data_IF_944852130113
#
_entry.id   IF_944852130113
#
_cell.length_a   1.000
_cell.length_b   1.000
_cell.length_c   1.000
_cell.angle_alpha   90.00
_cell.angle_beta   90.00
_cell.angle_gamma   90.00
#
_symmetry.space_group_name_H-M   'P 1'
#
loop_
_entity.id
_entity.type
_entity.pdbx_description
1 polymer ?
#
# COMPACT_ATOMS: atom_id res chain seq x y z
N UNK A 1 -59.91 44.66 21.64
CA UNK A 1 -59.24 44.33 20.63
C UNK A 1 -57.62 43.94 21.17
N UNK A 2 -57.49 42.84 20.85
CA UNK A 2 -56.76 41.58 21.29
C UNK A 2 -55.65 41.09 19.89
N UNK A 3 -54.79 41.75 19.38
CA UNK A 3 -53.96 41.29 18.29
C UNK A 3 -52.45 40.14 18.85
N UNK A 4 -53.07 38.99 18.27
CA UNK A 4 -52.28 38.04 18.25
C UNK A 4 -51.28 38.42 17.09
N UNK A 5 -49.81 38.75 17.58
CA UNK A 5 -48.47 38.21 16.69
C UNK A 5 -48.46 36.43 16.55
N UNK A 6 -48.43 36.48 15.34
CA UNK A 6 -47.59 34.95 14.81
C UNK A 6 -46.33 35.22 14.85
N UNK A 7 -45.39 34.82 15.46
CA UNK A 7 -44.13 34.37 15.08
C UNK A 7 -43.79 33.43 14.40
N UNK A 8 -43.48 33.90 12.98
CA UNK A 8 -42.70 32.69 12.04
C UNK A 8 -41.92 32.19 12.35
N UNK A 9 -41.26 30.97 12.94
CA UNK A 9 -40.33 30.35 13.18
C UNK A 9 -39.49 29.98 11.32
N UNK A 10 -38.78 30.48 10.96
CA UNK A 10 -37.98 29.77 9.76
C UNK A 10 -36.84 28.92 10.45
N UNK A 11 -37.72 27.79 10.16
CA UNK A 11 -36.40 26.75 10.16
C UNK A 11 -34.86 26.29 8.83
N UNK A 12 -34.27 27.13 9.18
CA UNK A 12 -32.91 26.71 8.23
C UNK A 12 -32.35 25.51 8.47
N UNK A 13 -32.84 24.15 7.45
CA UNK A 13 -32.23 23.62 7.40
C UNK A 13 -30.80 23.39 6.42
N UNK A 14 -29.66 23.42 7.10
CA UNK A 14 -28.34 23.45 6.90
C UNK A 14 -28.98 21.92 6.43
N UNK A 15 -28.60 22.38 4.68
CA UNK A 15 -27.91 21.84 3.16
C UNK A 15 -26.34 20.95 4.31
N UNK A 16 -25.99 20.24 5.03
CA UNK A 16 -24.42 19.62 4.74
C UNK A 16 -24.55 19.28 3.67
N UNK A 17 -23.66 19.91 2.84
CA UNK A 17 -22.91 19.06 1.43
C UNK A 17 -21.90 17.91 2.10
N UNK A 18 -22.40 16.65 1.11
CA UNK A 18 -21.30 15.51 1.31
C UNK A 18 -20.14 15.68 1.44
N UNK A 19 -19.53 15.35 2.12
CA UNK A 19 -18.01 15.57 1.98
C UNK A 19 -17.77 14.53 0.55
N UNK A 20 -16.98 15.39 0.06
CA UNK A 20 -16.41 14.87 -1.39
C UNK A 20 -15.92 13.60 -1.15
N UNK A 21 -16.52 11.45 -0.88
CA UNK A 21 -15.56 10.73 -0.54
C UNK A 21 -14.38 11.22 -1.81
N UNK A 22 -13.44 10.34 -0.93
CA UNK A 22 -12.27 9.72 -1.14
C UNK A 22 -12.10 8.54 -2.51
N UNK A 23 -11.21 9.45 -3.61
CA UNK A 23 -11.43 8.00 -4.61
C UNK A 23 -10.23 6.85 -4.52
N UNK A 24 -10.90 5.42 -4.64
CA UNK A 24 -9.78 4.59 -4.61
C UNK A 24 -9.26 4.34 -5.95
N UNK A 25 -7.91 4.01 -5.94
CA UNK A 25 -7.73 3.25 -6.84
C UNK A 25 -6.76 1.94 -6.94
N UNK A 26 -6.96 1.08 -7.99
CA UNK A 26 -6.82 -0.43 -7.69
C UNK A 26 -6.39 -0.65 -9.25
N UNK A 27 -5.01 -0.60 -9.29
CA UNK A 27 -4.00 -1.61 -10.30
C UNK A 27 -4.52 -2.84 -10.71
N UNK A 28 -5.16 -2.93 -11.96
CA UNK A 28 -5.71 -4.51 -12.60
C UNK A 28 -4.38 -4.96 -13.38
N UNK A 29 -3.70 -5.52 -12.62
CA UNK A 29 -2.56 -6.45 -13.37
C UNK A 29 -2.42 -7.00 -14.82
N UNK A 30 -3.54 -7.68 -14.94
CA UNK A 30 -4.02 -8.80 -16.39
C UNK A 30 -5.05 -7.71 -17.21
N UNK A 31 -5.86 -6.77 -16.22
CA UNK A 31 -6.58 -6.02 -17.40
C UNK A 31 -5.68 -5.06 -17.66
N UNK A 32 -4.86 -4.28 -17.53
CA UNK A 32 -3.52 -3.65 -18.22
C UNK A 32 -4.78 -2.32 -17.90
N UNK A 33 -4.83 -1.70 -16.64
CA UNK A 33 -6.09 -0.65 -16.14
C UNK A 33 -6.10 -0.37 -15.11
N UNK A 34 -6.39 0.68 -14.66
CA UNK A 34 -7.23 1.17 -13.03
C UNK A 34 -8.40 1.32 -13.04
N UNK A 35 -9.32 0.51 -12.01
CA UNK A 35 -10.21 1.06 -11.12
C UNK A 35 -10.10 1.91 -10.62
N UNK A 36 -11.40 2.86 -10.91
CA UNK A 36 -11.53 3.98 -9.11
C UNK A 36 -12.94 3.72 -9.04
N UNK A 37 -13.24 3.87 -7.19
CA UNK A 37 -13.89 3.42 -6.91
C UNK A 37 -13.39 4.32 -5.61
N UNK A 38 -15.57 4.74 -5.58
CA UNK A 38 -16.13 5.69 -4.79
C UNK A 38 -15.75 5.32 -3.08
N UNK A 39 -14.95 6.51 -2.40
CA UNK A 39 -14.85 5.07 -0.83
C UNK A 39 -16.03 5.65 0.29
N UNK A 40 -17.03 6.62 -0.07
CA UNK A 40 -18.22 6.13 0.29
C UNK A 40 -19.50 5.71 0.12
N UNK A 41 -19.40 5.54 -1.50
CA UNK A 41 -20.55 4.44 -1.88
C UNK A 41 -20.58 3.20 -2.73
N UNK A 42 -18.84 2.99 -2.43
CA UNK A 42 -18.35 1.62 -3.10
C UNK A 42 -19.06 1.27 -3.83
N UNK A 43 -19.19 2.20 -5.09
CA UNK A 43 -19.45 2.09 -6.63
C UNK A 43 -18.19 2.25 -7.12
N UNK A 44 -17.81 1.33 -8.68
CA UNK A 44 -16.90 1.82 -9.52
C UNK A 44 -17.38 2.71 -10.44
N UNK A 45 -16.44 3.78 -10.13
CA UNK A 45 -16.71 5.29 -10.77
C UNK A 45 -16.41 5.28 -12.74
N UNK A 46 -15.06 4.50 -12.43
CA UNK A 46 -14.56 4.59 -14.47
C UNK A 46 -13.46 3.62 -13.86
N UNK A 47 -12.77 2.99 -15.11
CA UNK A 47 -12.16 2.07 -15.37
C UNK A 47 -11.02 2.78 -17.01
N UNK A 48 -9.76 3.31 -16.53
CA UNK A 48 -9.11 4.08 -17.58
C UNK A 48 -7.91 2.56 -18.11
N UNK A 49 -6.78 2.70 -18.85
CA UNK A 49 -5.80 2.28 -18.79
C UNK A 49 -4.59 2.96 -18.72
N UNK A 50 -3.79 2.10 -18.02
CA UNK A 50 -2.87 2.57 -16.92
C UNK A 50 -1.33 1.69 -17.96
N UNK A 51 -1.23 1.28 -18.31
CA UNK A 51 -0.10 1.00 -19.12
C UNK A 51 0.24 -1.03 -19.38
N UNK A 52 0.82 -1.64 -19.76
CA UNK A 52 1.16 -2.90 -19.22
C UNK A 52 1.00 -3.57 -18.60
N UNK A 53 0.24 -4.66 -17.72
CA UNK A 53 1.15 -5.02 -16.61
C UNK A 53 1.28 -3.90 -14.93
N UNK A 54 -0.45 -3.32 -14.79
CA UNK A 54 0.11 -2.28 -13.72
C UNK A 54 -0.05 -2.91 -12.62
N UNK A 55 1.29 -2.69 -11.78
CA UNK A 55 1.69 -3.26 -10.25
C UNK A 55 1.31 -2.28 -8.98
N UNK A 56 2.96 -1.79 -8.97
CA UNK A 56 2.82 -0.19 -7.72
C UNK A 56 1.83 0.91 -8.10
N UNK A 57 0.89 1.01 -7.31
CA UNK A 57 0.44 2.49 -7.26
C UNK A 57 0.27 3.01 -5.92
N UNK A 58 0.71 4.68 -6.35
CA UNK A 58 0.31 5.62 -5.58
C UNK A 58 0.57 7.08 -5.71
N UNK A 59 -0.57 7.79 -4.92
CA UNK A 59 -0.75 9.20 -4.96
C UNK A 59 0.17 10.24 -4.64
N UNK A 60 0.16 11.17 -5.33
CA UNK A 60 0.96 12.18 -4.93
C UNK A 60 0.23 12.75 -2.88
N UNK A 61 1.16 13.30 -2.70
CA UNK A 61 0.36 13.82 -0.91
C UNK A 61 -0.43 14.90 -0.93
N UNK A 62 -0.79 15.70 -1.96
CA UNK A 62 -1.69 16.70 -2.05
C UNK A 62 -3.18 15.89 -3.17
N UNK A 63 -2.85 14.61 -3.28
CA UNK A 63 -3.84 13.69 -3.93
C UNK A 63 -4.39 14.34 -5.57
N UNK A 64 -3.07 15.07 -6.02
CA UNK A 64 -3.61 15.77 -7.30
C UNK A 64 -2.90 14.80 -8.32
N UNK A 65 -1.68 13.69 -8.27
CA UNK A 65 -1.85 13.23 -9.10
C UNK A 65 -1.51 11.32 -8.88
N UNK A 66 -1.68 10.65 -9.36
CA UNK A 66 -1.34 8.92 -9.54
C UNK A 66 -0.65 8.69 -10.59
N UNK A 67 0.42 7.65 -9.62
CA UNK A 67 1.69 7.01 -9.70
C UNK A 67 1.07 5.98 -10.34
N UNK A 68 1.32 5.16 -11.08
CA UNK A 68 1.51 3.76 -11.46
C UNK A 68 2.63 3.01 -12.08
N UNK A 69 3.04 2.18 -11.51
CA UNK A 69 4.31 1.54 -12.37
C UNK A 69 3.65 0.40 -13.31
N UNK A 70 4.18 0.54 -14.64
CA UNK A 70 3.58 -0.24 -16.06
C UNK A 70 5.04 -1.11 -16.54
N UNK A 71 4.78 -1.91 -15.29
CA UNK A 71 5.96 -2.98 -15.48
C UNK A 71 6.44 -3.54 -16.88
N UNK A 72 5.68 -4.18 -17.64
CA UNK A 72 6.07 -4.58 -18.80
C UNK A 72 6.39 -3.18 -19.93
N UNK A 73 6.13 -1.98 -19.33
CA UNK A 73 6.59 -0.80 -20.37
C UNK A 73 8.04 -0.37 -19.43
N UNK A 74 7.94 -0.70 -18.65
CA UNK A 74 9.75 -0.38 -18.02
C UNK A 74 9.42 1.19 -17.40
N UNK A 75 8.47 1.64 -17.47
CA UNK A 75 7.99 3.16 -16.47
C UNK A 75 7.00 2.97 -15.36
N UNK A 76 7.14 4.23 -14.96
CA UNK A 76 5.66 4.77 -13.96
C UNK A 76 4.89 5.78 -15.03
N UNK A 77 3.87 5.47 -15.28
CA UNK A 77 2.52 6.18 -15.72
C UNK A 77 2.13 7.67 -14.73
N UNK A 78 2.21 8.61 -15.33
CA UNK A 78 1.43 9.44 -14.02
C UNK A 78 0.34 10.54 -14.47
N UNK A 79 -0.95 9.85 -13.99
CA UNK A 79 -2.69 10.58 -14.69
C UNK A 79 -2.65 11.89 -13.39
N UNK A 80 -3.39 12.41 -13.97
CA UNK A 80 -4.57 13.26 -13.13
C UNK A 80 -5.60 12.61 -12.40
N UNK A 81 -5.67 13.04 -11.17
CA UNK A 81 -6.56 11.99 -10.55
C UNK A 81 -8.10 12.71 -10.57
N UNK A 82 -8.49 13.85 -11.31
CA UNK A 82 -9.57 14.50 -11.41
C UNK A 82 -10.07 14.22 -12.67
N UNK A 83 -9.02 13.58 -13.68
CA UNK A 83 -9.45 13.41 -14.81
C UNK A 83 -9.30 12.25 -15.87
N UNK A 84 -8.29 11.21 -15.07
CA UNK A 84 -7.94 10.28 -15.45
C UNK A 84 -6.94 10.63 -16.67
N UNK A 85 -6.60 11.36 -17.15
CA UNK A 85 -5.87 11.30 -18.38
C UNK A 85 -4.47 11.38 -18.03
N UNK A 86 -3.44 10.78 -18.32
CA UNK A 86 -2.23 10.49 -18.66
C UNK A 86 -1.54 12.04 -18.81
N UNK A 87 -0.46 12.14 -18.14
CA UNK A 87 0.37 13.38 -18.03
C UNK A 87 1.18 13.44 -18.70
N UNK A 88 2.42 12.31 -18.20
CA UNK A 88 3.54 11.73 -18.62
C UNK A 88 4.13 10.69 -17.96
N UNK A 89 5.82 10.04 -18.51
CA UNK A 89 5.94 8.92 -17.83
C UNK A 89 7.11 10.00 -16.94
N UNK A 90 7.64 8.99 -15.96
CA UNK A 90 8.83 9.13 -15.47
C UNK A 90 9.77 7.66 -15.70
N UNK A 91 10.95 7.72 -15.70
CA UNK A 91 12.10 6.96 -16.58
C UNK A 91 12.28 5.87 -14.96
N UNK A 92 12.19 4.57 -14.63
CA UNK A 92 12.48 3.63 -13.65
C UNK A 92 13.71 2.70 -15.04
N UNK A 93 13.83 1.49 -13.88
CA UNK A 93 14.41 0.88 -14.49
C UNK A 93 13.91 -0.34 -15.04
N UNK A 94 14.00 -1.60 -15.69
CA UNK A 94 13.22 -2.72 -16.37
C UNK A 94 12.64 -3.53 -14.98
N UNK A 95 11.37 -3.57 -15.06
CA UNK A 95 10.37 -4.29 -14.33
C UNK A 95 9.89 -3.62 -13.33
N UNK A 96 9.33 -2.44 -13.41
CA UNK A 96 9.32 -1.62 -11.89
C UNK A 96 8.15 -2.44 -11.06
N UNK A 97 8.29 -2.51 -9.79
CA UNK A 97 7.29 -3.31 -9.33
C UNK A 97 6.79 -2.35 -8.15
N UNK A 98 7.06 -2.33 -7.07
CA UNK A 98 6.73 -1.36 -6.03
C UNK A 98 7.41 0.12 -6.04
N UNK A 99 7.18 0.61 -5.88
CA UNK A 99 7.62 2.00 -4.94
C UNK A 99 7.14 3.10 -3.87
N UNK A 100 7.69 3.65 -3.57
CA UNK A 100 7.39 4.67 -2.26
C UNK A 100 8.43 6.36 -2.50
N UNK A 101 6.98 7.07 -2.39
CA UNK A 101 7.17 8.70 -2.72
C UNK A 101 7.58 9.29 -1.04
N UNK A 102 8.31 10.38 -1.69
CA UNK A 102 8.89 10.86 -0.08
C UNK A 102 7.91 11.46 0.36
N UNK A 103 7.52 11.87 1.10
CA UNK A 103 6.16 12.18 2.04
C UNK A 103 5.87 14.22 1.30
N UNK A 104 7.36 14.44 0.91
CA UNK A 104 7.38 15.51 0.38
C UNK A 104 6.42 15.96 -1.15
N UNK A 105 6.61 14.56 -1.51
CA UNK A 105 6.11 14.72 -2.92
C UNK A 105 7.57 14.20 -4.03
N UNK A 106 8.51 14.52 -3.40
CA UNK A 106 9.70 14.12 -4.13
C UNK A 106 10.85 13.58 -3.46
N UNK A 107 11.38 13.09 -3.57
CA UNK A 107 11.51 11.77 -4.97
C UNK A 107 10.81 10.87 -4.58
N UNK A 108 10.93 9.97 -6.01
CA UNK A 108 10.34 8.76 -6.30
C UNK A 108 11.25 7.31 -5.83
N UNK A 109 11.01 6.41 -5.22
CA UNK A 109 11.83 5.62 -5.24
C UNK A 109 11.32 4.28 -5.62
N UNK A 110 11.91 3.56 -6.77
CA UNK A 110 10.89 2.31 -7.46
C UNK A 110 12.23 1.55 -7.51
N UNK A 111 11.47 0.26 -7.07
CA UNK A 111 12.35 -1.28 -6.98
C UNK A 111 12.21 -1.56 -8.71
N UNK A 112 13.21 -1.98 -9.44
CA UNK A 112 13.16 -2.20 -10.40
C UNK A 112 13.71 -3.86 -10.32
N UNK A 113 13.06 -4.89 -11.08
CA UNK A 113 13.14 -6.36 -10.32
C UNK A 113 14.23 -6.93 -11.26
N UNK A 114 13.92 -6.74 -12.71
CA UNK A 114 15.32 -7.39 -13.55
C UNK A 114 16.78 -6.60 -13.63
N UNK A 115 16.71 -5.62 -12.96
CA UNK A 115 18.02 -5.25 -13.10
C UNK A 115 18.55 -5.15 -11.42
N UNK A 116 17.79 -5.37 -10.79
CA UNK A 116 18.53 -5.62 -8.71
C UNK A 116 19.00 -3.94 -8.42
N UNK A 117 17.66 -2.78 -9.31
CA UNK A 117 18.55 -1.57 -8.46
C UNK A 117 16.93 -0.97 -7.93
N UNK A 118 17.37 0.23 -6.78
CA UNK A 118 16.76 0.90 -6.69
C UNK A 118 16.55 2.77 -7.50
N UNK A 119 15.88 2.67 -8.61
CA UNK A 119 16.06 4.14 -9.18
C UNK A 119 15.46 5.41 -8.50
N UNK A 120 16.19 6.48 -8.13
CA UNK A 120 15.50 7.10 -7.31
C UNK A 120 15.09 8.51 -8.42
N UNK A 121 14.10 8.95 -8.68
CA UNK A 121 13.71 9.72 -9.89
C UNK A 121 12.83 10.96 -9.23
N UNK A 122 13.57 12.32 -9.38
CA UNK A 122 12.64 13.45 -8.99
C UNK A 122 11.45 13.38 -10.24
N UNK A 123 10.27 13.69 -9.35
CA UNK A 123 9.30 14.04 -9.98
C UNK A 123 9.17 15.10 -10.80
N UNK A 124 9.55 16.00 -10.23
CA UNK A 124 9.50 17.31 -11.15
C UNK A 124 9.95 17.57 -12.44
N UNK A 125 11.64 17.23 -12.35
CA UNK A 125 12.63 17.38 -13.23
C UNK A 125 12.42 16.23 -14.23
N UNK A 126 11.78 14.94 -13.89
CA UNK A 126 12.14 13.54 -14.36
C UNK A 126 13.28 13.10 -15.07
N UNK A 127 14.14 13.33 -13.74
CA UNK A 127 15.26 13.23 -13.71
C UNK A 127 15.78 12.05 -12.81
N UNK A 128 16.58 11.10 -13.29
CA UNK A 128 17.42 9.99 -12.70
C UNK A 128 18.23 10.62 -11.53
N UNK A 129 18.09 11.01 -10.75
CA UNK A 129 18.94 11.18 -9.37
C UNK A 129 20.16 10.21 -8.71
N UNK A 130 19.71 9.04 -8.83
CA UNK A 130 20.47 7.99 -8.33
C UNK A 130 20.20 6.80 -8.97
N UNK A 131 21.04 5.52 -8.96
CA UNK A 131 20.63 3.60 -9.15
C UNK A 131 21.75 3.32 -7.94
N UNK A 132 20.60 2.60 -7.43
CA UNK A 132 21.44 2.36 -6.02
C UNK A 132 21.20 0.76 -6.23
N UNK A 133 22.48 0.00 -6.32
CA UNK A 133 22.47 -1.30 -6.53
C UNK A 133 21.92 -2.52 -5.35
N UNK A 134 21.04 -2.91 -5.18
CA UNK A 134 20.51 -3.83 -3.93
C UNK A 134 20.82 -5.16 -4.28
N UNK A 135 20.01 -6.04 -3.69
CA UNK A 135 19.67 -7.86 -3.69
C UNK A 135 19.22 -8.24 -5.03
N UNK A 136 19.14 -9.18 -5.28
CA UNK A 136 18.58 -9.63 -6.25
C UNK A 136 16.64 -10.01 -5.96
N UNK A 137 16.03 -9.06 -7.31
CA UNK A 137 14.75 -9.25 -7.23
C UNK A 137 13.96 -8.43 -6.13
N UNK A 138 13.98 -6.64 -6.48
CA UNK A 138 14.07 -5.72 -5.56
C UNK A 138 12.17 -5.89 -6.24
N UNK A 139 11.55 -5.42 -4.47
CA UNK A 139 9.75 -5.51 -4.51
C UNK A 139 9.64 -4.73 -3.64
N UNK A 140 9.37 -4.81 -2.85
CA UNK A 140 8.81 -4.24 -1.34
C UNK A 140 9.80 -2.95 -1.11
N UNK A 141 8.88 -1.60 -0.94
CA UNK A 141 9.70 -0.86 -0.44
C UNK A 141 8.74 0.15 0.67
N UNK A 142 9.71 0.91 1.79
CA UNK A 142 8.98 1.36 2.80
C UNK A 142 9.77 2.51 3.21
N UNK A 143 9.27 3.58 3.74
CA UNK A 143 9.98 4.89 4.14
C UNK A 143 9.65 5.19 5.86
N UNK A 144 10.43 5.61 5.58
CA UNK A 144 10.40 5.64 7.27
C UNK A 144 9.45 7.75 7.93
N UNK A 145 8.88 7.31 9.08
CA UNK A 145 8.17 8.30 9.32
C UNK A 145 8.53 10.04 9.52
N UNK A 146 9.92 9.77 9.84
CA UNK A 146 11.01 10.80 9.19
C UNK A 146 11.71 11.37 8.26
N UNK A 147 11.22 10.28 7.31
CA UNK A 147 11.83 10.27 5.85
C UNK A 147 13.19 10.56 5.77
N UNK A 148 13.98 9.76 6.62
CA UNK A 148 15.26 9.60 6.51
C UNK A 148 16.04 8.14 5.78
N UNK A 149 15.07 7.46 5.87
CA UNK A 149 15.08 5.75 5.70
C UNK A 149 14.34 5.38 4.72
N UNK A 150 14.70 4.64 3.53
CA UNK A 150 13.58 4.09 2.60
C UNK A 150 14.56 2.84 2.64
N UNK A 151 13.52 1.82 2.87
CA UNK A 151 14.01 0.04 3.10
C UNK A 151 13.26 -0.20 1.68
N UNK A 152 14.07 -1.05 0.78
CA UNK A 152 13.66 -2.19 -0.22
C UNK A 152 14.15 -3.30 0.35
N UNK A 153 13.07 -4.30 -0.23
CA UNK A 153 13.08 -5.76 -0.17
C UNK A 153 13.59 -6.40 -1.18
N UNK A 154 14.66 -7.54 -0.88
CA UNK A 154 15.20 -8.12 -2.20
C UNK A 154 14.55 -10.01 -1.79
N UNK A 155 13.73 -10.30 -2.81
CA UNK A 155 13.22 -11.17 -2.64
C UNK A 155 14.04 -13.11 -2.70
N UNK A 156 14.94 -12.55 -3.81
CA UNK A 156 15.82 -14.05 -4.09
C UNK A 156 16.85 -13.70 -2.81
N UNK A 157 17.35 -12.45 -2.47
CA UNK A 157 18.60 -12.44 -1.71
C UNK A 157 17.91 -12.75 -0.36
N UNK A 158 16.93 -12.42 -0.40
CA UNK A 158 16.22 -12.56 1.22
C UNK A 158 16.58 -11.30 2.49
N UNK A 159 16.57 -9.96 1.82
CA UNK A 159 17.34 -9.23 2.58
C UNK A 159 16.18 -7.67 2.52
N UNK A 160 16.50 -7.24 3.84
CA UNK A 160 15.94 -5.67 3.87
C UNK A 160 17.10 -4.96 3.85
N UNK A 161 17.21 -3.91 2.67
CA UNK A 161 18.37 -2.74 2.53
C UNK A 161 17.37 -1.74 3.33
N UNK A 162 18.41 -0.77 4.04
CA UNK A 162 18.34 0.39 4.45
C UNK A 162 18.82 1.34 3.96
N UNK A 163 18.41 2.20 3.12
CA UNK A 163 18.70 3.48 2.39
C UNK A 163 18.73 4.43 3.25
N UNK A 164 19.84 5.07 3.14
CA UNK A 164 19.84 6.89 3.60
C UNK A 164 19.27 7.67 2.49
N UNK A 165 18.05 8.95 2.82
CA UNK A 165 17.67 9.42 1.88
C UNK A 165 18.41 10.63 1.82
N UNK A 166 19.32 10.76 2.05
CA UNK A 166 20.59 12.10 2.37
C UNK A 166 21.58 11.46 1.47
N UNK A 167 22.05 10.15 1.30
CA UNK A 167 23.13 10.62 -0.19
C UNK A 167 22.88 9.36 -0.74
N UNK A 168 21.91 8.49 -0.48
CA UNK A 168 21.24 7.47 -1.57
C UNK A 168 21.63 6.72 -1.51
N UNK A 169 22.55 5.99 -0.18
CA UNK A 169 23.43 5.11 -0.24
C UNK A 169 22.99 3.80 1.03
N UNK A 170 22.70 2.38 0.77
CA UNK A 170 22.57 1.00 1.95
C UNK A 170 23.48 1.76 2.98
N UNK A 171 22.67 2.06 4.29
CA UNK A 171 23.22 1.93 5.09
C UNK A 171 23.52 0.68 6.40
N UNK A 172 22.42 -0.25 6.34
CA UNK A 172 21.92 -1.66 6.82
C UNK A 172 21.82 -2.49 6.04
N UNK A 173 22.12 -3.87 6.15
CA UNK A 173 21.13 -5.10 5.35
C UNK A 173 20.97 -5.58 6.59
N UNK A 174 19.55 -6.20 6.66
CA UNK A 174 19.11 -7.32 7.65
C UNK A 174 18.70 -8.32 6.69
N UNK A 175 19.04 -9.48 6.90
CA UNK A 175 18.82 -10.95 6.59
C UNK A 175 17.26 -11.10 7.64
N UNK A 176 16.45 -11.50 5.91
CA UNK A 176 14.90 -11.81 6.63
C UNK A 176 14.58 -13.16 5.91
N UNK A 177 13.20 -13.90 6.21
CA UNK A 177 12.71 -15.18 5.44
C UNK A 177 13.10 -14.93 4.50
N UNK A 178 12.19 -15.78 3.83
CA UNK A 178 12.43 -16.24 1.90
C UNK A 178 11.27 -15.77 1.47
N UNK A 179 11.67 -14.65 0.05
CA UNK A 179 10.67 -14.00 -0.82
C UNK A 179 10.31 -12.76 0.05
N UNK A 180 11.11 -12.00 0.26
CA UNK A 180 10.08 -10.49 1.34
C UNK A 180 9.38 -9.63 -0.06
N UNK A 181 8.44 -9.39 0.59
CA UNK A 181 7.58 -8.82 -0.49
C UNK A 181 7.23 -7.54 0.26
N UNK A 182 7.23 -6.70 1.07
CA UNK A 182 6.46 -6.03 1.73
C UNK A 182 7.52 -5.49 3.13
N UNK A 183 7.34 -4.56 3.32
CA UNK A 183 7.93 -3.27 4.23
C UNK A 183 7.27 -2.51 4.78
N UNK A 184 6.79 -2.26 5.90
CA UNK A 184 5.57 -1.29 6.84
C UNK A 184 6.23 -0.82 8.29
N UNK A 185 6.45 0.23 8.08
CA UNK A 185 6.98 1.26 9.27
C UNK A 185 5.89 1.20 10.34
N UNK A 186 5.90 1.11 11.47
CA UNK A 186 4.62 1.69 12.64
C UNK A 186 5.00 3.16 12.75
N UNK A 187 3.74 4.32 12.52
CA UNK A 187 3.60 5.30 12.88
C UNK A 187 4.88 5.99 13.60
N UNK A 188 5.22 5.59 14.34
CA UNK A 188 6.25 6.05 15.45
C UNK A 188 7.51 6.08 14.94
N UNK A 189 8.01 5.19 13.93
CA UNK A 189 9.10 4.73 13.05
C UNK A 189 10.31 3.96 14.01
N UNK A 190 9.95 3.23 15.07
CA UNK A 190 10.39 2.49 15.90
C UNK A 190 10.13 1.06 15.72
N UNK A 191 9.38 0.89 14.70
CA UNK A 191 9.53 -0.83 14.43
C UNK A 191 9.10 -0.55 12.71
N UNK A 192 9.61 -1.62 12.14
CA UNK A 192 9.48 -2.10 10.69
C UNK A 192 8.94 -3.73 10.43
N UNK A 193 7.96 -3.80 9.76
CA UNK A 193 7.45 -5.31 9.65
C UNK A 193 7.80 -5.23 8.30
N UNK A 194 8.24 -6.16 8.07
CA UNK A 194 8.97 -7.07 6.68
C UNK A 194 8.19 -9.07 6.40
N UNK A 195 7.27 -8.21 5.34
CA UNK A 195 6.44 -9.94 4.82
C UNK A 195 7.48 -10.67 4.01
N UNK A 196 7.38 -12.41 4.58
CA UNK A 196 7.98 -13.28 3.71
C UNK A 196 7.54 -13.63 2.93
N UNK A 197 7.07 -14.22 1.70
CA UNK A 197 6.14 -14.72 0.99
C UNK A 197 6.30 -16.41 1.06
N UNK A 198 7.53 -16.51 0.94
CA UNK A 198 7.40 -18.43 1.15
C UNK A 198 8.06 -18.88 2.24
N UNK A 199 8.52 -17.68 3.29
CA UNK A 199 9.15 -18.24 4.38
C UNK A 199 7.49 -17.75 5.50
N UNK A 200 6.74 -18.02 4.86
CA UNK A 200 5.55 -17.58 6.00
C UNK A 200 4.80 -17.00 7.31
N UNK A 201 5.92 -16.15 7.02
CA UNK A 201 6.72 -14.63 8.24
C UNK A 201 6.39 -13.28 8.17
N UNK A 202 6.14 -12.60 9.09
CA UNK A 202 6.41 -11.04 9.10
C UNK A 202 7.99 -11.01 9.78
N UNK A 203 8.65 -10.77 9.66
CA UNK A 203 9.59 -9.83 10.68
C UNK A 203 9.73 -8.57 11.36
N UNK A 204 9.62 -8.38 12.40
CA UNK A 204 9.58 -7.53 13.38
C UNK A 204 11.14 -6.95 13.56
N UNK A 205 11.38 -5.62 13.09
CA UNK A 205 12.70 -5.00 13.20
C UNK A 205 12.73 -4.17 14.11
N UNK A 206 13.33 -3.95 15.31
CA UNK A 206 12.97 -2.41 16.01
C UNK A 206 14.16 -1.40 15.11
N UNK A 207 14.20 -0.28 15.49
CA UNK A 207 14.68 0.96 15.11
C UNK A 207 14.93 1.63 16.25
N UNK A 208 16.61 1.73 16.64
CA UNK A 208 17.02 2.64 17.78
C UNK A 208 16.57 3.77 16.82
N UNK A 209 17.41 4.69 18.12
CA UNK A 209 17.50 6.88 17.55
C UNK A 209 18.74 6.95 16.82
N UNK A 210 19.61 5.96 16.41
CA UNK A 210 20.79 6.18 15.53
C UNK A 210 19.99 5.71 14.00
N UNK A 211 18.91 5.00 14.14
CA UNK A 211 18.22 4.69 12.94
C UNK A 211 19.03 2.79 12.46
N UNK A 212 19.42 2.61 13.31
CA UNK A 212 19.96 0.96 13.49
C UNK A 212 19.09 -0.10 13.97
N UNK A 213 18.76 -0.89 12.75
CA UNK A 213 17.73 -2.09 12.96
C UNK A 213 18.20 -2.92 13.52
N UNK A 214 17.19 -3.53 13.91
CA UNK A 214 17.50 -5.20 15.17
C UNK A 214 16.62 -5.99 14.90
N UNK A 215 16.73 -7.28 14.15
CA UNK A 215 15.75 -8.19 14.26
C UNK A 215 14.99 -9.18 15.38
N UNK A 216 14.13 -8.51 16.23
CA UNK A 216 13.73 -8.92 17.52
C UNK A 216 12.74 -9.99 17.48
N UNK A 217 12.26 -10.18 16.46
CA UNK A 217 10.89 -11.09 16.74
C UNK A 217 10.31 -11.31 15.14
N UNK A 218 9.84 -13.03 14.78
CA UNK A 218 9.11 -13.28 13.82
C UNK A 218 7.80 -13.57 13.75
N UNK A 219 6.72 -13.30 13.57
CA UNK A 219 5.02 -13.37 13.51
C UNK A 219 4.86 -14.37 12.70
N UNK A 220 4.57 -15.72 13.24
CA UNK A 220 4.34 -17.32 12.40
C UNK A 220 2.52 -17.20 12.49
N UNK A 221 1.66 -17.44 11.31
CA UNK A 221 0.55 -17.88 11.35
C UNK A 221 0.03 -19.18 11.43
N UNK A 222 -0.79 -19.87 11.70
CA UNK A 222 -1.54 -20.74 11.91
C UNK A 222 -3.16 -20.57 11.28
N UNK A 223 -3.62 -21.40 10.45
CA UNK A 223 -4.99 -21.41 9.89
C UNK A 223 -5.33 -22.88 9.78
N UNK A 224 -6.79 -23.17 10.64
CA UNK A 224 -7.21 -24.85 11.14
C UNK A 224 -7.44 -25.09 9.47
N UNK A 225 -7.06 -26.22 9.56
CA UNK A 225 -7.47 -26.73 7.87
C UNK A 225 -6.61 -25.67 6.33
N UNK A 226 -5.61 -25.15 6.79
CA UNK A 226 -4.92 -24.60 5.47
C UNK A 226 -3.70 -25.25 5.97
N UNK A 227 -3.12 -25.61 4.80
CA UNK A 227 -1.69 -25.50 4.59
C UNK A 227 -0.51 -24.56 5.08
N UNK A 228 0.51 -24.72 5.88
CA UNK A 228 1.14 -23.62 6.06
C UNK A 228 2.12 -23.31 4.74
N UNK A 229 2.16 -23.65 3.69
CA UNK A 229 2.45 -23.26 2.63
C UNK A 229 1.80 -22.47 1.48
N UNK A 230 0.62 -22.33 2.10
CA UNK A 230 -0.55 -20.97 1.62
C UNK A 230 -0.61 -20.07 2.13
N UNK A 231 0.28 -19.83 3.76
CA UNK A 231 0.17 -18.91 4.34
C UNK A 231 1.20 -17.94 3.95
N UNK A 232 1.13 -16.97 2.66
CA UNK A 232 2.26 -16.71 2.47
C UNK A 232 1.85 -14.89 2.50
N UNK A 233 2.56 -14.31 3.50
CA UNK A 233 2.46 -12.79 3.60
C UNK A 233 3.15 -12.03 2.79
N UNK A 234 2.19 -11.18 2.08
CA UNK A 234 2.60 -9.96 0.98
C UNK A 234 2.22 -8.60 1.77
N UNK A 235 1.30 -7.80 1.46
CA UNK A 235 0.60 -6.78 2.16
C UNK A 235 0.47 -6.73 3.23
N UNK A 236 1.00 -5.49 3.72
CA UNK A 236 0.99 -5.22 5.35
C UNK A 236 0.31 -4.27 5.48
N UNK A 237 -0.72 -3.78 6.50
CA UNK A 237 -0.65 -2.15 6.83
C UNK A 237 -0.75 -1.89 8.51
N UNK A 238 0.00 -1.16 9.21
CA UNK A 238 -0.39 -0.89 10.36
C UNK A 238 -1.23 -0.05 11.11
N UNK A 239 -2.39 -0.25 12.11
CA UNK A 239 -2.99 1.49 12.33
C UNK A 239 -2.36 2.09 12.43
N UNK A 240 -2.35 3.57 12.92
CA UNK A 240 -1.80 4.88 13.36
C UNK A 240 -1.35 4.78 14.78
N UNK A 241 -2.73 4.55 15.55
CA UNK A 241 -2.02 4.44 16.90
C UNK A 241 -1.34 2.96 17.57
N UNK A 242 -0.60 2.26 16.24
CA UNK A 242 -0.05 1.27 16.20
C UNK A 242 0.09 -0.13 16.75
N UNK A 243 -1.65 -0.29 16.81
CA UNK A 243 -2.44 -0.99 17.56
C UNK A 243 -2.72 -2.70 16.52
N UNK A 244 -2.59 -2.57 15.57
CA UNK A 244 -3.33 -3.62 14.73
C UNK A 244 -2.11 -3.64 13.89
N UNK A 245 -1.65 -4.25 13.17
CA UNK A 245 -1.17 -4.49 11.71
C UNK A 245 -1.88 -6.11 11.07
N UNK A 246 -1.97 -5.51 10.18
CA UNK A 246 -3.24 -6.67 9.31
C UNK A 246 -2.11 -6.71 7.69
N UNK A 247 -1.95 -8.25 7.77
CA UNK A 247 -1.18 -8.91 6.53
C UNK A 247 -1.81 -9.64 5.61
N UNK A 248 -2.07 -9.34 4.54
CA UNK A 248 -2.32 -10.55 3.52
C UNK A 248 -1.83 -11.48 3.34
N UNK A 249 -2.45 -12.81 3.49
CA UNK A 249 -1.91 -13.87 3.60
C UNK A 249 -2.43 -14.96 1.75
N UNK A 250 -1.89 -14.35 1.08
CA UNK A 250 -1.94 -14.70 -0.22
C UNK A 250 -3.18 -15.82 -0.69
N UNK A 251 -2.68 -16.75 -0.98
CA UNK A 251 -3.20 -17.89 -1.29
C UNK A 251 -4.32 -18.49 -0.48
N UNK A 252 -3.99 -17.71 0.86
CA UNK A 252 -5.20 -18.67 2.06
C UNK A 252 -6.21 -17.43 1.65
N UNK A 253 -6.31 -16.59 1.03
CA UNK A 253 -7.69 -15.72 0.87
C UNK A 253 -7.66 -15.30 2.20
N UNK A 254 -7.01 -14.64 3.81
CA UNK A 254 -7.25 -14.13 4.16
C UNK A 254 -6.18 -13.05 4.84
N UNK A 255 -7.35 -12.23 5.26
CA UNK A 255 -6.23 -10.88 5.96
C UNK A 255 -5.88 -11.69 7.68
N UNK A 256 -4.89 -11.70 8.01
CA UNK A 256 -4.95 -11.94 9.33
C UNK A 256 -4.89 -10.43 10.43
N UNK A 257 -5.49 -10.21 11.56
CA UNK A 257 -5.00 -9.39 12.56
C UNK A 257 -4.04 -9.41 13.63
N UNK A 258 -3.13 -8.81 13.70
CA UNK A 258 -2.70 -8.93 14.50
C UNK A 258 -2.22 -7.84 16.10
N UNK A 259 -2.03 -8.39 16.71
CA UNK A 259 -1.22 -6.63 17.67
C UNK A 259 -0.48 -6.62 17.58
N UNK A 260 -0.11 -5.61 17.58
CA UNK A 260 1.09 -5.18 16.74
C UNK A 260 2.23 -4.93 18.07
N UNK A 261 1.93 -5.02 19.72
CA UNK A 261 2.53 -5.02 20.62
C UNK A 261 2.85 -6.47 21.06
N UNK A 262 2.13 -7.34 21.66
CA UNK A 262 2.26 -8.62 21.68
C UNK A 262 3.02 -9.56 20.42
N UNK A 263 2.34 -9.25 19.08
CA UNK A 263 2.46 -10.35 17.94
C UNK A 263 1.97 -11.07 17.91
N UNK A 264 0.68 -11.49 18.10
CA UNK A 264 0.15 -12.53 18.72
C UNK A 264 -1.26 -12.29 17.29
N UNK A 265 -1.61 -13.18 16.85
CA UNK A 265 -2.31 -13.30 15.58
C UNK A 265 -3.74 -13.28 16.74
N UNK A 266 -5.24 -11.93 16.88
CA UNK A 266 -6.15 -11.97 16.90
C UNK A 266 -7.25 -12.70 16.46
N UNK A 267 -7.26 -12.48 14.63
CA UNK A 267 -8.26 -13.08 14.11
C UNK A 267 -7.82 -13.27 12.86
N UNK A 268 -8.54 -13.93 11.45
CA UNK A 268 -8.78 -14.12 10.43
C UNK A 268 -9.41 -13.87 9.76
N UNK A 269 -9.40 -12.47 9.12
CA UNK A 269 -10.58 -12.01 7.96
C UNK A 269 -10.90 -13.15 6.84
N UNK A 270 -11.97 -13.56 6.24
CA UNK A 270 -12.06 -14.28 5.00
C UNK A 270 -12.15 -12.92 3.79
N UNK A 271 -11.29 -12.95 2.64
CA UNK A 271 -11.46 -12.05 1.65
C UNK A 271 -11.76 -12.82 -0.03
N UNK A 272 -11.10 -12.11 -0.85
CA UNK A 272 -11.81 -12.98 -2.21
C UNK A 272 -10.64 -13.99 -2.40
N UNK A 273 -10.02 -14.29 -3.37
CA UNK A 273 -9.27 -15.18 -4.34
C UNK A 273 -7.85 -14.65 -4.06
N UNK A 274 -6.67 -15.09 -3.32
CA UNK A 274 -5.34 -14.69 -3.53
C UNK A 274 -5.04 -13.27 -2.90
N UNK A 275 -5.27 -12.80 -2.27
CA UNK A 275 -5.33 -11.55 -1.79
C UNK A 275 -3.78 -10.69 -1.83
N UNK A 276 -3.56 -10.12 -2.34
CA UNK A 276 -2.06 -8.73 -2.57
C UNK A 276 -1.71 -7.46 -1.43
N UNK A 277 -2.27 -6.72 -2.16
CA UNK A 277 -2.17 -5.49 -1.15
C UNK A 277 -2.93 -4.67 -0.35
N UNK A 278 -3.04 -4.12 0.52
CA UNK A 278 -3.61 -3.47 1.57
C UNK A 278 -3.62 -1.93 1.65
N UNK A 279 -4.80 -1.02 1.46
CA UNK A 279 -4.69 0.34 1.82
C UNK A 279 -5.98 0.80 3.16
N UNK A 280 -5.34 1.77 3.78
CA UNK A 280 -6.17 2.12 5.03
C UNK A 280 -7.48 3.57 4.07
N UNK A 281 -8.56 3.26 3.79
CA UNK A 281 -9.47 4.77 3.92
C UNK A 281 -8.37 5.88 5.29
N UNK A 282 -8.36 6.95 4.69
CA UNK A 282 -7.91 8.26 5.40
C UNK A 282 -8.31 8.05 7.27
N UNK A 283 -9.48 8.10 7.37
CA UNK A 283 -10.03 8.37 8.05
C UNK A 283 -9.70 6.74 9.28
N UNK A 284 -8.96 5.63 8.68
CA UNK A 284 -8.78 4.02 9.00
C UNK A 284 -10.00 3.42 9.57
N UNK A 285 -11.22 3.94 8.80
CA UNK A 285 -12.32 3.21 9.23
C UNK A 285 -12.31 2.34 8.26
N UNK A 286 -11.53 2.02 7.19
CA UNK A 286 -11.77 0.34 6.62
C UNK A 286 -10.66 0.68 5.85
N UNK A 287 -10.43 -0.95 5.91
CA UNK A 287 -9.10 -1.36 5.08
C UNK A 287 -9.81 -2.25 3.84
N UNK A 288 -8.79 -2.05 2.72
CA UNK A 288 -9.15 -2.21 1.22
C UNK A 288 -8.32 -3.21 0.85
N UNK A 289 -8.75 -4.28 0.39
CA UNK A 289 -7.73 -5.81 -0.38
C UNK A 289 -8.10 -5.75 -1.62
N UNK A 290 -6.93 -6.18 -2.58
CA UNK A 290 -6.96 -6.54 -3.38
C UNK A 290 -7.15 -7.74 -4.09
N UNK A 291 -7.95 -8.63 -4.52
CA UNK A 291 -8.25 -10.29 -4.57
C UNK A 291 -8.19 -10.40 -5.85
N UNK A 292 -6.91 -11.25 -6.55
CA UNK A 292 -6.06 -11.02 -7.82
C UNK A 292 -6.80 -12.05 -8.55
N UNK A 293 -7.33 -13.28 -7.84
CA UNK A 293 -8.19 -14.46 -8.75
C UNK A 293 -9.31 -14.00 -8.44
N UNK A 294 -9.78 -13.20 -7.65
CA UNK A 294 -11.56 -13.43 -7.52
C UNK A 294 -12.25 -11.98 -8.77
N UNK A 295 -11.16 -11.01 -8.66
CA UNK A 295 -11.02 -9.92 -9.77
C UNK A 295 -11.94 -9.13 -8.34
N UNK A 296 -11.69 -8.65 -7.28
CA UNK A 296 -12.32 -7.84 -6.57
C UNK A 296 -11.77 -7.63 -5.91
N UNK A 297 -12.05 -6.28 -5.05
CA UNK A 297 -11.50 -5.52 -3.94
C UNK A 297 -12.61 -6.15 -2.37
N UNK A 298 -11.73 -6.45 -1.55
CA UNK A 298 -12.95 -6.58 0.15
C UNK A 298 -12.53 -5.12 0.49
N UNK A 299 -13.44 -4.71 0.98
CA UNK A 299 -13.34 -4.02 1.99
C UNK A 299 -13.83 -4.20 3.60
N UNK A 300 -12.76 -3.84 4.73
CA UNK A 300 -12.86 -4.32 5.99
C UNK A 300 -13.29 -3.40 6.95
N UNK A 301 -14.10 -3.23 7.90
CA UNK A 301 -14.55 -2.63 9.00
C UNK A 301 -13.35 -2.60 9.44
N UNK A 302 -12.46 -2.18 10.21
CA UNK A 302 -11.27 -2.01 10.80
C UNK A 302 -11.32 -2.11 12.52
N UNK A 303 -12.77 -1.50 13.14
CA UNK A 303 -13.02 -1.47 14.38
C UNK A 303 -13.66 -2.93 14.54
N UNK A 304 -14.75 -3.24 13.66
CA UNK A 304 -15.28 -4.27 14.21
C UNK A 304 -14.46 -6.04 13.61
N UNK A 305 -13.38 -5.68 12.57
CA UNK A 305 -12.57 -6.25 12.09
C UNK A 305 -13.66 -7.11 11.24
N UNK A 306 -13.84 -7.08 9.90
CA UNK A 306 -15.06 -8.38 9.28
C UNK A 306 -15.37 -7.16 8.03
N UNK A 307 -15.21 -8.56 6.80
CA UNK A 307 -15.17 -8.37 5.87
C UNK A 307 -17.05 -7.54 5.66
N UNK A 308 -16.80 -6.06 4.77
CA UNK A 308 -18.50 -5.48 4.70
C UNK A 308 -19.16 -6.27 3.65
N UNK A 309 -17.92 -5.57 2.41
CA UNK A 309 -18.39 -5.28 1.06
C UNK A 309 -17.36 -6.09 0.08
N UNK A 310 -17.61 -6.82 -0.81
CA UNK A 310 -16.96 -7.53 -1.80
C UNK A 310 -16.93 -6.76 -3.21
N UNK A 311 -16.31 -5.49 -3.80
CA UNK A 311 -16.33 -4.51 -4.64
C UNK A 311 -15.97 -5.41 -6.21
N UNK A 312 -16.36 -5.64 -7.09
CA UNK A 312 -15.85 -6.22 -8.05
C UNK A 312 -15.00 -4.98 -8.98
N UNK A 313 -13.76 -5.11 -9.61
CA UNK A 313 -12.89 -4.35 -10.28
C UNK A 313 -12.12 -5.05 -11.74
N UNK A 314 -10.90 -4.71 -12.11
CA UNK A 314 -10.58 -5.16 -13.22
C UNK A 314 -10.23 -6.50 -13.09
N UNK A 315 -8.87 -7.10 -14.41
CA UNK A 315 -8.77 -8.38 -14.12
C UNK A 315 -7.29 -8.74 -13.33
N UNK A 316 -7.20 -9.32 -12.02
CA UNK A 316 -6.23 -9.62 -11.13
C UNK A 316 -5.69 -8.23 -10.83
N UNK A 317 -6.76 -7.93 -9.79
CA UNK A 317 -6.15 -6.75 -9.01
C UNK A 317 -5.06 -7.00 -8.26
N UNK A 318 -4.09 -5.81 -8.09
CA UNK A 318 -2.67 -6.15 -7.36
C UNK A 318 -2.51 -4.93 -6.54
N UNK A 319 -2.41 -3.77 -7.13
CA UNK A 319 -2.31 -2.86 -6.11
C UNK A 319 -3.48 -1.97 -5.49
N UNK A 320 -3.44 -1.07 -4.73
CA UNK A 320 -4.74 -0.21 -4.38
C UNK A 320 -4.01 0.88 -3.03
N UNK A 321 -4.61 1.90 -3.61
CA UNK A 321 -4.12 3.29 -3.15
C UNK A 321 -5.57 4.12 -2.63
N UNK A 322 -5.52 4.58 -1.43
CA UNK A 322 -6.89 5.73 -1.24
C UNK A 322 -6.17 7.58 -1.62
N UNK A 323 -7.00 8.37 -2.15
CA UNK A 323 -6.57 9.47 -2.42
C UNK A 323 -6.63 10.02 -0.86
N UNK A 324 -5.39 10.63 -0.60
CA UNK A 324 -5.72 11.40 0.78
C UNK A 324 -7.03 12.57 0.58
N UNK A 325 -7.32 13.30 2.03
CA UNK A 325 -8.10 14.13 2.23
C UNK A 325 -7.55 15.25 1.49
#
# INVERSE_FOLDING_TARGET
MTGRLFASLCLSALLATPALANKVFVSNEKGNTVTVIDSGTWEVLEEFPAGRRPRGITVSPDGTLLYVCASDDDAVRVFDTGTYEELYTLPSGPDPELFIIHPSGNPLYIANEDDNLVTVTDTQTRAVLAEIPVGVEPEGMGISPDAKWVVNTSETTNMAHFISTEDYRIKHNVLVDQRPRYAQYSADGKKLFVTAEIGGTVSVIEIDEAGAPDLVHKITFAVPGVLPEWLQPVGARITSDGKWLFVALGPANRVAVVNAETYEVEKYIVVGQRVWQLAFTPDEKYLLTTNGNSNDVTVIDVEAQEAVISVPVGQQPWGVVVQPD
#
